data_IF_637539105358
#
_entry.id   IF_637539105358
#
_cell.length_a   1.000
_cell.length_b   1.000
_cell.length_c   1.000
_cell.angle_alpha   90.00
_cell.angle_beta   90.00
_cell.angle_gamma   90.00
#
_symmetry.space_group_name_H-M   'P 1'
#
loop_
_entity.id
_entity.type
_entity.pdbx_description
1 polymer ?
#
# COMPACT_ATOMS: atom_id res chain seq x y z
N UNK A 1 23.67 2.94 7.26
CA UNK A 1 23.03 4.22 6.73
C UNK A 1 23.43 4.80 5.49
N UNK A 2 22.74 4.75 4.57
CA UNK A 2 23.26 5.46 3.04
C UNK A 2 23.54 6.47 3.39
N UNK A 3 24.99 6.98 2.27
CA UNK A 3 25.47 8.27 2.26
C UNK A 3 24.62 9.18 2.01
N UNK A 4 24.52 10.24 2.43
CA UNK A 4 24.14 11.63 1.94
C UNK A 4 24.23 12.08 0.90
N UNK A 5 24.87 11.74 -0.63
CA UNK A 5 25.01 11.82 -1.42
C UNK A 5 24.08 10.68 -2.02
N UNK A 6 23.36 9.46 -1.63
CA UNK A 6 22.87 8.28 -2.51
C UNK A 6 21.29 8.75 -2.43
N UNK A 7 20.85 9.56 -0.95
CA UNK A 7 19.95 9.76 -0.76
C UNK A 7 19.42 11.47 -2.16
N UNK A 8 20.54 12.04 -2.83
CA UNK A 8 20.01 13.02 -3.20
C UNK A 8 19.73 12.91 -4.60
N UNK A 9 20.22 11.21 -5.15
CA UNK A 9 19.30 10.90 -6.43
C UNK A 9 18.05 9.72 -6.59
N UNK A 10 17.85 9.80 -5.56
CA UNK A 10 16.20 9.18 -4.99
C UNK A 10 15.21 9.85 -5.02
N UNK A 11 14.46 9.20 -5.56
CA UNK A 11 12.61 10.27 -5.48
C UNK A 11 12.55 10.75 -4.90
N UNK A 12 12.02 12.09 -4.31
CA UNK A 12 11.52 12.42 -3.38
C UNK A 12 9.92 12.98 -3.68
N UNK A 13 8.90 12.87 -2.65
CA UNK A 13 7.27 13.16 -3.03
C UNK A 13 6.87 14.67 -2.22
N UNK A 14 7.38 15.66 -2.25
CA UNK A 14 6.98 16.54 -0.89
C UNK A 14 5.27 17.03 -0.72
N UNK A 15 4.77 16.64 -1.81
CA UNK A 15 3.12 16.25 -1.46
C UNK A 15 2.94 15.24 -1.95
N UNK A 16 1.94 14.37 -1.25
CA UNK A 16 1.41 12.82 -1.28
C UNK A 16 -0.10 12.86 -2.16
N UNK A 17 -0.22 12.41 -2.55
CA UNK A 17 -1.86 12.60 -3.21
C UNK A 17 -2.34 11.99 -1.86
N UNK A 18 -3.73 12.13 -1.49
CA UNK A 18 -4.25 11.51 -0.18
C UNK A 18 -5.19 10.07 -0.78
N UNK A 19 -5.30 8.99 -0.79
CA UNK A 19 -5.79 8.09 -1.32
C UNK A 19 -6.95 6.80 -0.44
N UNK A 20 -7.99 6.36 -0.66
CA UNK A 20 -8.91 5.51 -0.29
C UNK A 20 -9.36 4.91 -1.68
N UNK A 21 -9.01 3.49 -0.81
CA UNK A 21 -9.32 2.25 -1.97
C UNK A 21 -10.78 1.35 -1.34
N UNK A 22 -11.75 1.34 -2.20
CA UNK A 22 -12.39 0.37 -2.27
C UNK A 22 -12.98 -0.44 -2.89
N UNK A 23 -12.51 -2.12 -3.32
CA UNK A 23 -12.64 -2.87 -3.97
C UNK A 23 -13.20 -4.03 -3.39
N UNK A 24 -13.31 -4.51 -4.56
CA UNK A 24 -14.66 -6.37 -4.34
C UNK A 24 -13.47 -7.01 -4.45
N UNK A 25 -12.19 -6.96 -4.15
CA UNK A 25 -10.88 -7.75 -4.36
C UNK A 25 -10.97 -9.01 -3.96
N UNK A 26 -12.35 -9.99 -4.20
CA UNK A 26 -11.64 -11.32 -4.10
C UNK A 26 -12.76 -11.83 -5.70
N UNK A 27 -13.34 -10.78 -6.00
CA UNK A 27 -14.59 -11.24 -7.36
C UNK A 27 -13.10 -11.41 -8.76
N UNK A 28 -12.76 -10.48 -9.10
CA UNK A 28 -11.42 -10.89 -10.23
C UNK A 28 -10.05 -10.61 -9.39
N UNK A 29 -9.16 -11.34 -10.69
CA UNK A 29 -8.00 -11.24 -9.88
C UNK A 29 -7.10 -9.78 -10.14
N UNK A 30 -7.63 -9.05 -10.95
CA UNK A 30 -7.08 -8.13 -11.10
C UNK A 30 -7.21 -6.88 -9.99
N UNK A 31 -8.70 -6.75 -9.19
CA UNK A 31 -8.18 -6.12 -7.99
C UNK A 31 -7.23 -6.82 -6.94
N UNK A 32 -6.97 -7.82 -7.00
CA UNK A 32 -5.74 -8.17 -6.20
C UNK A 32 -4.14 -7.52 -6.63
N UNK A 33 -4.20 -8.20 -7.92
CA UNK A 33 -2.79 -7.71 -8.93
C UNK A 33 -2.93 -6.13 -8.99
N UNK A 34 -4.01 -5.29 -9.01
CA UNK A 34 -3.79 -3.94 -8.85
C UNK A 34 -3.46 -3.49 -7.20
N UNK A 35 -4.26 -3.94 -6.30
CA UNK A 35 -3.56 -4.32 -4.96
C UNK A 35 -1.79 -3.77 -4.42
N UNK A 36 -1.84 -5.13 -4.48
CA UNK A 36 -0.39 -5.37 -4.79
C UNK A 36 0.76 -4.45 -5.90
N UNK A 37 0.40 -3.66 -6.84
CA UNK A 37 0.88 -3.27 -7.49
C UNK A 37 0.74 -1.63 -6.88
N UNK A 38 0.06 -1.38 -6.51
CA UNK A 38 -0.72 -0.32 -5.69
C UNK A 38 0.98 0.02 -4.48
N UNK A 39 0.51 -1.06 -3.71
CA UNK A 39 1.21 -1.14 -2.17
C UNK A 39 3.19 -1.08 -2.64
N UNK A 40 3.66 -1.33 -3.53
CA UNK A 40 4.33 -1.20 -4.28
C UNK A 40 5.11 0.17 -4.62
N UNK A 41 4.13 0.89 -4.86
CA UNK A 41 4.43 2.50 -4.67
C UNK A 41 3.67 3.22 -3.62
N UNK A 42 3.17 2.67 -2.97
CA UNK A 42 2.64 3.13 -1.90
C UNK A 42 3.73 4.57 -0.95
N UNK A 43 4.95 4.45 -1.23
CA UNK A 43 6.14 5.49 -0.34
C UNK A 43 5.14 6.63 -1.37
N UNK A 44 4.58 6.83 -2.74
CA UNK A 44 4.37 7.96 -3.42
C UNK A 44 2.80 8.54 -3.12
N UNK A 45 2.54 7.81 -2.17
CA UNK A 45 0.84 8.49 -1.58
C UNK A 45 0.68 8.31 -0.18
N UNK A 46 -0.33 8.85 0.39
CA UNK A 46 -0.76 8.69 1.85
C UNK A 46 -2.38 8.50 1.48
N UNK A 47 -2.23 7.08 1.87
CA UNK A 47 -3.16 6.05 2.30
C UNK A 47 -4.01 6.13 3.32
N UNK A 48 -5.12 6.44 3.13
CA UNK A 48 -6.14 6.91 4.03
C UNK A 48 -6.98 5.36 4.28
N UNK A 49 -6.94 4.81 3.70
CA UNK A 49 -7.99 3.46 4.07
C UNK A 49 -8.18 2.36 2.75
N UNK A 50 -7.94 0.86 3.31
CA UNK A 50 -8.56 0.10 2.48
C UNK A 50 -9.92 -0.51 2.51
N UNK A 51 -10.47 -1.10 1.78
CA UNK A 51 -11.64 -1.53 2.14
C UNK A 51 -12.63 -2.45 1.40
N UNK A 52 -12.53 -3.71 1.80
CA UNK A 52 -13.23 -4.30 0.98
C UNK A 52 -14.74 -4.25 1.13
N UNK A 53 -15.57 -4.20 -0.27
CA UNK A 53 -16.76 -3.88 -0.39
C UNK A 53 -17.57 -5.02 -1.14
N UNK A 54 -18.81 -4.81 -1.88
CA UNK A 54 -19.39 -5.42 -2.66
C UNK A 54 -19.76 -4.99 -3.77
N UNK A 55 -19.88 -5.20 -4.81
CA UNK A 55 -20.40 -5.14 -6.69
C UNK A 55 -21.52 -5.73 -7.25
N UNK A 56 -21.23 -5.06 -8.15
CA UNK A 56 -22.79 -5.78 -9.44
C UNK A 56 -22.36 -7.16 -9.51
N UNK A 57 -21.26 -7.73 -9.32
CA UNK A 57 -20.84 -9.47 -9.37
C UNK A 57 -20.47 -10.09 -8.30
N UNK A 58 -20.38 -9.12 -6.75
CA UNK A 58 -20.14 -9.84 -5.74
C UNK A 58 -21.19 -8.69 -4.95
N UNK A 59 -22.43 -8.94 -5.02
CA UNK A 59 -23.78 -8.57 -4.04
C UNK A 59 -24.00 -8.74 -2.58
N UNK A 60 -23.39 -10.03 -2.64
CA UNK A 60 -23.72 -10.47 -1.06
C UNK A 60 -22.75 -10.85 0.13
N UNK A 61 -21.63 -10.60 -0.81
CA UNK A 61 -20.33 -10.52 0.63
C UNK A 61 -19.40 -10.05 0.01
N UNK A 62 -18.29 -9.84 1.42
CA UNK A 62 -17.35 -8.80 1.64
C UNK A 62 -16.29 -9.81 2.06
N UNK A 63 -15.02 -9.29 1.40
CA UNK A 63 -13.59 -10.42 1.51
C UNK A 63 -12.37 -9.70 2.25
N UNK A 64 -12.42 -8.94 3.20
CA UNK A 64 -11.39 -8.07 3.97
C UNK A 64 -10.12 -9.42 4.48
N UNK A 65 -10.66 -9.96 4.51
CA UNK A 65 -9.54 -11.31 5.03
C UNK A 65 -8.37 -11.50 3.43
N UNK A 66 -9.34 -11.21 2.52
CA UNK A 66 -8.12 -11.55 1.18
C UNK A 66 -7.05 -9.94 0.92
N UNK A 67 -7.82 -8.78 1.46
CA UNK A 67 -7.14 -7.45 1.54
C UNK A 67 -6.17 -7.72 2.59
N UNK A 68 -5.97 -8.42 3.87
CA UNK A 68 -5.15 -8.77 4.63
C UNK A 68 -4.36 -9.62 4.02
N UNK A 69 -4.43 -10.93 3.37
CA UNK A 69 -3.53 -11.58 3.42
C UNK A 69 -2.36 -11.10 2.28
N UNK A 70 -3.04 -10.10 1.10
CA UNK A 70 -2.25 -9.32 0.85
C UNK A 70 -0.98 -7.82 1.30
N UNK A 71 -1.84 -7.30 2.26
CA UNK A 71 -0.68 -6.96 3.25
C UNK A 71 -0.14 -7.34 4.57
N UNK A 72 -0.14 -8.25 4.79
CA UNK A 72 0.70 -9.22 5.37
C UNK A 72 1.64 -9.72 4.79
N UNK A 73 1.22 -9.97 3.31
CA UNK A 73 2.51 -10.40 2.50
C UNK A 73 3.37 -9.28 1.99
N UNK A 74 3.19 -7.86 1.90
CA UNK A 74 3.31 -6.95 1.55
C UNK A 74 4.54 -6.69 3.07
N UNK A 75 3.79 -6.71 4.27
CA UNK A 75 5.15 -6.29 5.65
C UNK A 75 6.05 -7.05 5.65
N UNK A 76 6.08 -8.43 4.93
CA UNK A 76 6.94 -9.31 4.66
C UNK A 76 8.45 -8.63 3.70
N UNK A 77 7.80 -7.91 2.79
CA UNK A 77 8.71 -7.07 1.95
C UNK A 77 9.14 -5.80 2.00
N UNK A 78 8.65 -4.63 3.12
CA UNK A 78 8.70 -3.23 2.98
C UNK A 78 10.06 -3.39 3.61
N UNK A 79 11.01 -4.14 4.32
CA UNK A 79 12.46 -4.18 4.64
C UNK A 79 12.97 -3.53 3.42
N UNK A 80 12.83 -4.63 2.00
CA UNK A 80 13.34 -4.61 1.20
C UNK A 80 13.20 -3.56 0.53
N UNK A 81 11.77 -3.10 0.17
CA UNK A 81 11.79 -2.24 -0.60
C UNK A 81 12.37 -0.82 -0.03
N UNK A 82 12.28 -0.68 1.62
CA UNK A 82 13.05 0.65 2.32
C UNK A 82 13.79 1.02 2.08
N UNK A 83 15.09 0.16 1.31
CA UNK A 83 16.77 -0.02 0.87
C UNK A 83 16.69 0.97 -0.79
N UNK A 84 15.39 1.18 -1.30
CA UNK A 84 15.36 1.65 -2.75
C UNK A 84 14.75 2.73 -3.04
N UNK A 85 14.34 3.71 -1.87
CA UNK A 85 13.59 4.75 -1.52
C UNK A 85 14.15 5.77 -0.55
N UNK A 86 13.67 6.91 -1.07
CA UNK A 86 14.01 7.64 0.17
C UNK A 86 13.73 7.64 1.53
N UNK A 87 15.00 8.09 2.29
CA UNK A 87 14.38 7.60 3.74
C UNK A 87 13.39 8.34 4.45
N UNK A 88 12.94 9.89 3.94
CA UNK A 88 12.09 10.44 4.32
C UNK A 88 10.63 9.90 3.41
N UNK A 89 10.87 9.56 2.51
CA UNK A 89 9.71 8.92 2.12
C UNK A 89 9.03 7.08 1.98
N UNK A 90 9.29 6.53 3.23
CA UNK A 90 9.69 5.53 3.13
C UNK A 90 8.18 4.54 3.21
N UNK A 91 7.56 3.28 2.52
CA UNK A 91 7.08 1.81 2.98
C UNK A 91 6.47 2.03 3.95
N UNK A 92 5.27 1.49 4.12
CA UNK A 92 4.88 1.62 5.77
C UNK A 92 5.51 0.39 6.18
N UNK A 93 5.27 0.15 7.58
CA UNK A 93 6.06 -1.19 8.14
C UNK A 93 4.80 -1.26 9.20
N UNK A 94 3.70 -0.84 8.98
CA UNK A 94 2.63 -1.23 10.15
C UNK A 94 1.65 -0.70 9.57
N UNK A 95 0.20 -1.36 9.80
CA UNK A 95 -1.06 -1.47 9.02
C UNK A 95 -1.39 0.24 9.51
N UNK A 96 -2.18 0.68 8.64
CA UNK A 96 -3.21 2.40 8.88
C UNK A 96 -3.70 2.19 10.09
N UNK A 97 -4.02 1.61 10.47
CA UNK A 97 -4.99 1.57 11.86
C UNK A 97 -3.99 1.89 12.88
N UNK A 98 -2.82 1.56 13.60
CA UNK A 98 -1.49 2.04 13.92
C UNK A 98 -1.03 3.25 14.33
N UNK A 99 -1.47 4.41 12.85
CA UNK A 99 -1.24 5.85 12.76
C UNK A 99 -1.54 6.89 13.53
N UNK A 100 -2.96 5.98 14.05
CA UNK A 100 -3.65 7.39 15.40
C UNK A 100 -4.10 8.30 14.20
N UNK A 101 -5.78 7.76 13.29
CA UNK A 101 -6.56 8.42 13.56
C UNK A 101 -7.76 8.79 14.60
#
# INVERSE_FOLDING_TARGET
MASSEDSKNLLAFPSKPRVFIVSDISNEPDDAESLVRYLLYSNQFQTEGLVACTSTWMKNKVCPQDMHKIIDAYAGAVDNLNKHVHPDFRCWTRYPTQRGW
#
